data_IF_658041387402
#
_entry.id   IF_658041387402
#
_cell.length_a   1.000
_cell.length_b   1.000
_cell.length_c   1.000
_cell.angle_alpha   90.00
_cell.angle_beta   90.00
_cell.angle_gamma   90.00
#
_symmetry.space_group_name_H-M   'P 1'
#
loop_
_entity.id
_entity.type
_entity.pdbx_description
1 polymer ?
#
# COMPACT_ATOMS: atom_id res chain seq x y z
N UNK A 1 12.77 1.81 1.01
CA UNK A 1 12.52 2.13 -0.51
C UNK A 1 13.94 2.37 -0.97
N UNK A 2 14.40 2.36 -2.04
CA UNK A 2 15.96 2.27 -2.67
C UNK A 2 15.73 3.33 -3.76
N UNK A 3 16.34 4.34 -3.39
CA UNK A 3 16.73 5.69 -4.45
C UNK A 3 17.03 5.13 -6.30
N UNK A 4 16.55 5.46 -6.77
CA UNK A 4 17.43 4.77 -8.69
C UNK A 4 17.61 5.87 -9.28
N UNK A 5 18.42 6.38 -10.03
CA UNK A 5 18.66 6.77 -11.74
C UNK A 5 17.82 5.90 -12.73
N UNK A 6 17.11 6.15 -13.38
CA UNK A 6 16.87 5.54 -14.62
C UNK A 6 17.18 6.10 -15.62
N UNK A 7 17.93 5.90 -17.21
CA UNK A 7 18.36 6.49 -18.01
C UNK A 7 17.37 5.65 -19.24
N UNK A 8 16.83 6.21 -19.94
CA UNK A 8 15.93 5.93 -20.99
C UNK A 8 16.64 5.91 -22.37
N UNK A 9 17.20 6.97 -22.47
CA UNK A 9 18.15 7.04 -23.55
C UNK A 9 18.17 8.34 -23.92
N UNK A 10 18.84 8.91 -25.10
CA UNK A 10 18.92 10.29 -26.00
C UNK A 10 17.10 10.51 -26.41
N UNK A 11 17.04 11.99 -26.34
CA UNK A 11 15.93 12.51 -27.30
C UNK A 11 16.76 11.84 -29.19
N UNK A 12 15.12 11.75 -29.33
CA UNK A 12 15.23 11.36 -30.86
C UNK A 12 14.22 12.65 -31.63
N UNK A 13 14.86 13.52 -32.53
CA UNK A 13 14.19 14.41 -32.78
C UNK A 13 13.56 15.68 -32.34
N UNK A 14 14.37 16.01 -30.83
CA UNK A 14 14.13 16.84 -30.22
C UNK A 14 12.51 16.95 -29.93
N UNK A 15 12.01 15.57 -29.70
CA UNK A 15 10.52 15.45 -28.96
C UNK A 15 10.56 14.63 -27.82
N UNK A 16 10.90 16.19 -26.86
CA UNK A 16 10.38 16.08 -25.11
C UNK A 16 9.40 15.27 -25.00
N UNK A 17 8.22 15.64 -25.81
CA UNK A 17 6.79 15.24 -24.79
C UNK A 17 6.48 13.55 -25.02
N UNK A 18 6.91 13.56 -26.26
CA UNK A 18 6.79 11.56 -26.88
C UNK A 18 7.59 10.91 -25.68
N UNK A 19 9.05 11.40 -25.85
CA UNK A 19 10.03 10.47 -25.06
C UNK A 19 9.66 10.63 -23.30
N UNK A 20 9.04 11.63 -22.52
CA UNK A 20 8.73 11.65 -21.70
C UNK A 20 7.60 10.87 -21.15
N UNK A 21 6.42 11.22 -21.80
CA UNK A 21 5.20 9.98 -22.07
C UNK A 21 5.64 8.67 -21.74
N UNK A 22 6.74 8.03 -22.67
CA UNK A 22 6.55 6.58 -22.98
C UNK A 22 7.70 6.37 -21.45
N UNK A 23 8.90 7.15 -20.96
CA UNK A 23 9.34 6.69 -19.88
C UNK A 23 8.56 6.96 -18.67
N UNK A 24 7.20 7.84 -18.63
CA UNK A 24 6.44 7.92 -17.70
C UNK A 24 5.56 6.53 -18.18
N UNK A 25 4.61 6.02 -19.02
CA UNK A 25 4.04 5.25 -19.03
C UNK A 25 4.48 3.69 -18.25
N UNK A 26 6.01 3.53 -18.37
CA UNK A 26 6.25 2.59 -18.37
C UNK A 26 6.66 2.34 -16.68
N UNK A 27 7.20 3.63 -15.99
CA UNK A 27 7.12 3.73 -14.95
C UNK A 27 5.60 3.51 -13.95
N UNK A 28 5.21 3.91 -14.78
CA UNK A 28 3.13 3.65 -14.16
C UNK A 28 3.35 2.07 -14.61
N UNK A 29 3.37 1.42 -15.16
CA UNK A 29 3.52 -0.17 -14.93
C UNK A 29 4.18 -0.84 -13.91
N UNK A 30 5.40 -0.42 -13.76
CA UNK A 30 6.09 -0.78 -12.69
C UNK A 30 5.10 -0.45 -11.20
N UNK A 31 4.73 0.46 -11.69
CA UNK A 31 3.99 1.46 -10.05
C UNK A 31 2.79 0.39 -9.89
N UNK A 32 2.17 0.00 -10.64
CA UNK A 32 0.64 -0.20 -10.90
C UNK A 32 0.97 -2.20 -10.30
N UNK A 33 2.16 -2.48 -10.70
CA UNK A 33 2.81 -3.88 -9.95
C UNK A 33 3.23 -3.83 -8.67
N UNK A 34 3.42 -2.75 -8.21
CA UNK A 34 4.24 -2.92 -6.76
C UNK A 34 5.78 -2.48 -6.88
N UNK A 35 6.53 -2.14 -7.66
CA UNK A 35 8.09 -2.13 -7.61
C UNK A 35 8.48 -1.15 -7.66
N UNK A 36 7.61 -0.16 -7.82
CA UNK A 36 8.25 1.42 -7.90
C UNK A 36 6.96 2.18 -7.02
N UNK A 37 7.29 3.62 -6.17
CA UNK A 37 5.97 4.26 -5.52
C UNK A 37 6.27 4.99 -6.69
N UNK A 38 4.27 5.43 -6.96
CA UNK A 38 3.81 5.97 -8.04
C UNK A 38 4.35 7.38 -7.72
N UNK A 39 3.58 8.08 -6.60
CA UNK A 39 3.45 9.52 -6.24
C UNK A 39 4.64 10.13 -6.41
N UNK A 40 6.41 9.78 -6.46
CA UNK A 40 7.57 10.45 -6.22
C UNK A 40 8.68 10.12 -7.05
N UNK A 41 8.17 9.84 -8.22
CA UNK A 41 9.03 9.48 -9.30
C UNK A 41 9.07 10.89 -10.19
N UNK A 42 10.43 11.53 -10.67
CA UNK A 42 10.59 12.31 -12.01
C UNK A 42 11.24 12.24 -12.52
N UNK A 43 10.44 12.63 -13.92
CA UNK A 43 11.24 12.72 -14.87
C UNK A 43 11.68 13.95 -15.60
N UNK A 44 13.04 13.99 -15.91
CA UNK A 44 13.46 14.91 -16.59
C UNK A 44 14.32 14.96 -18.14
N UNK A 45 14.93 15.43 -18.91
CA UNK A 45 15.78 15.86 -19.90
C UNK A 45 16.76 16.20 -19.24
N UNK A 46 17.59 15.59 -19.60
CA UNK A 46 19.21 16.17 -18.54
C UNK A 46 20.35 15.97 -19.90
N UNK A 47 21.18 17.01 -20.89
CA UNK A 47 21.65 17.11 -21.65
C UNK A 47 21.45 15.96 -22.53
N UNK A 48 20.08 16.10 -23.34
CA UNK A 48 19.51 15.60 -24.19
C UNK A 48 19.41 13.90 -23.83
N UNK A 49 19.67 13.62 -22.70
CA UNK A 49 18.90 12.41 -22.37
C UNK A 49 17.84 12.16 -21.21
N UNK A 50 17.29 11.57 -21.47
CA UNK A 50 15.99 11.14 -20.90
C UNK A 50 16.11 10.38 -19.53
N UNK A 51 15.94 11.02 -18.44
CA UNK A 51 16.23 10.00 -17.10
C UNK A 51 14.95 10.38 -16.83
N UNK A 52 14.85 9.17 -15.33
CA UNK A 52 13.79 9.38 -13.87
C UNK A 52 14.79 8.99 -12.56
N UNK A 53 14.20 9.77 -11.53
CA UNK A 53 14.78 9.63 -10.19
C UNK A 53 13.25 8.88 -10.13
N UNK A 54 13.37 7.59 -9.66
CA UNK A 54 12.01 6.55 -8.58
C UNK A 54 13.00 5.76 -7.46
N UNK A 55 11.63 5.77 -6.54
CA UNK A 55 11.67 4.70 -5.27
C UNK A 55 11.53 3.25 -5.83
N UNK A 56 12.36 2.83 -5.95
CA UNK A 56 11.82 1.07 -5.74
C UNK A 56 11.63 0.47 -4.50
N UNK A 57 10.77 -0.42 -4.48
CA UNK A 57 10.11 -0.54 -3.19
C UNK A 57 11.21 -2.36 -2.75
N UNK A 58 11.56 -2.84 -3.87
CA UNK A 58 12.70 -3.71 -3.08
C UNK A 58 13.77 -3.62 -3.41
N UNK A 59 15.15 -4.44 -3.22
CA UNK A 59 16.14 -4.64 -3.69
C UNK A 59 16.11 -5.36 -5.65
N UNK A 60 15.01 -6.63 -5.64
CA UNK A 60 14.92 -6.93 -6.92
C UNK A 60 13.64 -6.27 -8.09
N UNK A 61 13.22 -5.26 -7.60
CA UNK A 61 12.01 -4.50 -8.09
C UNK A 61 12.51 -4.27 -9.77
N UNK A 62 14.20 -3.60 -9.97
CA UNK A 62 14.15 -4.05 -11.52
C UNK A 62 14.83 -4.70 -12.07
N UNK A 63 14.59 -6.02 -11.72
CA UNK A 63 14.53 -7.25 -12.28
C UNK A 63 13.63 -7.87 -13.34
N UNK A 64 13.83 -8.08 -14.80
CA UNK A 64 13.20 -8.49 -15.37
C UNK A 64 11.99 -9.48 -15.18
N UNK A 65 12.24 -10.35 -14.26
CA UNK A 65 11.53 -11.83 -13.59
C UNK A 65 10.54 -11.41 -13.12
N UNK A 66 10.31 -10.25 -12.26
CA UNK A 66 8.89 -9.13 -11.47
C UNK A 66 8.49 -9.06 -12.44
N UNK A 67 8.50 -8.57 -13.75
CA UNK A 67 7.67 -7.45 -14.72
C UNK A 67 6.98 -8.63 -15.33
N UNK A 68 5.43 -7.42 -15.06
CA UNK A 68 4.54 -8.27 -15.59
C UNK A 68 4.07 -7.93 -17.03
N UNK A 69 2.69 -8.66 -17.74
CA UNK A 69 2.41 -7.86 -19.06
C UNK A 69 2.89 -7.30 -19.66
N UNK A 70 2.38 -6.12 -18.86
CA UNK A 70 2.26 -4.60 -19.36
C UNK A 70 3.55 -4.12 -19.24
N UNK A 71 4.34 -4.40 -18.31
CA UNK A 71 6.01 -4.06 -17.64
C UNK A 71 6.99 -4.19 -18.89
N UNK A 72 6.71 -5.93 -19.61
CA UNK A 72 7.21 -5.94 -20.73
C UNK A 72 7.22 -5.55 -22.00
N UNK A 73 5.64 -5.22 -22.05
CA UNK A 73 5.14 -4.71 -22.97
C UNK A 73 5.38 -2.81 -23.34
N UNK A 74 5.52 -2.34 -22.28
CA UNK A 74 5.66 -0.73 -22.31
C UNK A 74 7.55 -0.75 -22.25
N UNK A 75 8.12 -1.48 -21.82
CA UNK A 75 9.83 -1.98 -22.53
C UNK A 75 9.86 -2.58 -23.09
N UNK A 76 8.86 -3.29 -24.42
CA UNK A 76 9.23 -3.14 -25.90
C UNK A 76 9.29 -2.12 -26.19
N UNK A 77 8.36 -1.44 -26.14
CA UNK A 77 7.87 0.61 -27.26
C UNK A 77 9.21 1.02 -26.26
N UNK A 78 9.58 1.25 -25.51
CA UNK A 78 10.64 1.79 -24.85
C UNK A 78 11.77 1.57 -26.46
N UNK A 79 12.40 0.03 -25.65
CA UNK A 79 13.43 -0.40 -26.67
C UNK A 79 13.31 0.06 -28.09
N UNK A 80 12.37 -0.04 -28.70
CA UNK A 80 11.62 0.67 -30.08
C UNK A 80 12.50 2.03 -30.63
N UNK A 81 11.71 3.04 -29.23
CA UNK A 81 11.79 4.30 -29.23
C UNK A 81 14.01 5.02 -29.13
N UNK A 82 14.06 4.09 -27.82
CA UNK A 82 15.22 5.19 -27.38
C UNK A 82 16.65 3.67 -28.13
N UNK A 83 16.39 2.73 -28.71
CA UNK A 83 17.32 1.70 -29.05
C UNK A 83 17.96 0.74 -27.86
N UNK A 84 17.23 0.51 -26.92
CA UNK A 84 17.79 -0.18 -25.92
C UNK A 84 16.95 -0.07 -24.35
N UNK A 85 17.76 -0.86 -23.43
CA UNK A 85 17.16 -1.30 -22.16
C UNK A 85 17.00 -0.20 -21.07
N UNK A 86 16.59 0.68 -20.70
CA UNK A 86 16.45 1.61 -19.34
C UNK A 86 17.73 1.16 -18.85
N UNK A 87 19.00 2.04 -18.08
CA UNK A 87 19.74 1.66 -17.76
C UNK A 87 19.44 2.01 -15.78
N UNK A 88 19.56 1.15 -15.26
CA UNK A 88 19.15 1.59 -13.83
C UNK A 88 20.50 2.00 -13.31
N UNK A 89 20.75 3.02 -12.34
CA UNK A 89 21.42 3.25 -11.16
C UNK A 89 20.79 3.24 -9.34
N UNK A 90 21.51 2.69 -8.88
CA UNK A 90 21.31 2.40 -7.28
C UNK A 90 21.97 3.79 -7.08
N UNK A 91 20.99 4.94 -6.22
CA UNK A 91 21.51 5.73 -5.62
C UNK A 91 21.86 5.69 -3.50
N UNK A 92 21.72 4.62 -3.29
CA UNK A 92 21.19 4.09 -1.86
C UNK A 92 22.15 3.12 -1.66
N UNK A 93 23.19 4.14 -0.88
CA UNK A 93 24.15 3.00 0.08
C UNK A 93 24.25 1.64 0.92
N UNK A 94 23.17 2.04 1.43
CA UNK A 94 22.40 1.30 2.35
C UNK A 94 21.65 0.44 2.30
N UNK A 95 20.86 0.13 0.78
CA UNK A 95 19.83 -0.72 0.27
C UNK A 95 19.65 -1.88 0.82
N UNK A 96 18.21 -2.44 1.25
CA UNK A 96 18.22 -3.81 1.89
C UNK A 96 18.96 -4.78 0.63
N UNK A 97 19.60 -5.42 1.04
CA UNK A 97 19.85 -6.64 -0.04
C UNK A 97 18.98 -7.84 -0.13
N UNK A 98 18.17 -8.48 0.33
CA UNK A 98 17.12 -9.28 0.13
C UNK A 98 15.88 -9.10 0.27
N UNK A 99 14.40 -9.55 -0.52
CA UNK A 99 13.31 -9.07 -0.05
C UNK A 99 12.98 -9.89 1.42
N UNK A 100 11.64 -8.92 1.80
CA UNK A 100 11.27 -10.00 3.07
C UNK A 100 10.89 -10.41 2.08
N UNK A 101 10.00 -11.74 3.13
CA UNK A 101 9.27 -12.77 2.20
C UNK A 101 7.70 -13.17 2.84
N UNK A 102 6.71 -13.27 2.42
CA UNK A 102 5.44 -13.71 3.05
C UNK A 102 5.66 -14.99 3.71
N UNK A 103 6.56 -16.05 3.14
CA UNK A 103 6.35 -17.20 3.92
C UNK A 103 6.51 -17.67 4.45
N UNK A 104 6.00 -18.55 5.38
CA UNK A 104 6.23 -18.97 6.81
C UNK A 104 5.40 -17.62 7.86
N UNK A 105 5.01 -16.61 7.29
CA UNK A 105 3.68 -16.01 8.39
C UNK A 105 2.99 -16.49 9.04
N UNK A 106 2.51 -16.31 10.39
CA UNK A 106 1.47 -16.56 10.43
C UNK A 106 0.11 -16.25 10.43
N UNK A 107 0.33 -15.08 9.71
CA UNK A 107 -0.72 -13.91 9.10
C UNK A 107 -0.14 -12.91 8.08
N UNK A 108 -0.76 -12.07 7.49
CA UNK A 108 -0.30 -10.62 6.68
C UNK A 108 -1.50 -9.92 7.28
N UNK A 109 -1.22 -8.82 7.08
CA UNK A 109 -1.81 -7.62 7.38
C UNK A 109 -1.70 -6.11 6.46
N UNK A 110 -2.94 -5.72 5.58
CA UNK A 110 -2.75 -4.82 4.75
C UNK A 110 -3.10 -3.37 5.65
N UNK A 111 -1.96 -2.33 5.29
CA UNK A 111 -1.78 -1.28 6.15
C UNK A 111 -1.08 -0.34 5.07
N UNK A 112 -1.77 0.85 5.00
CA UNK A 112 -0.95 2.24 4.97
C UNK A 112 -1.13 3.17 5.52
N UNK A 113 -0.23 4.19 5.40
CA UNK A 113 -0.63 5.97 5.92
C UNK A 113 -0.51 6.62 4.78
N UNK A 114 -0.85 8.45 5.12
CA UNK A 114 -0.92 9.07 4.29
C UNK A 114 0.27 9.46 3.48
N UNK A 115 1.61 9.84 4.05
CA UNK A 115 3.01 9.56 3.79
C UNK A 115 3.67 8.18 3.18
N UNK A 116 3.37 6.92 3.50
CA UNK A 116 3.42 6.05 3.12
C UNK A 116 3.64 5.62 1.92
N UNK A 117 5.17 5.89 1.32
CA UNK A 117 5.60 5.12 -0.19
C UNK A 117 5.75 4.08 -0.36
N UNK A 118 5.54 2.84 0.79
CA UNK A 118 6.04 1.58 0.97
C UNK A 118 4.79 0.38 0.53
N UNK A 119 5.34 -0.72 0.12
CA UNK A 119 4.25 -1.84 -0.11
C UNK A 119 3.08 -1.74 0.92
N UNK A 120 1.81 -1.85 1.03
CA UNK A 120 0.51 -1.71 1.78
C UNK A 120 0.73 -3.32 2.74
N UNK A 121 1.95 -4.29 2.04
CA UNK A 121 1.32 -5.71 3.02
C UNK A 121 2.69 -5.85 3.83
N UNK A 122 1.65 -6.50 4.69
CA UNK A 122 3.09 -6.58 6.54
C UNK A 122 3.20 -8.29 6.75
N UNK A 123 3.87 -8.31 7.38
CA UNK A 123 3.89 -9.46 8.27
C UNK A 123 2.98 -9.52 9.46
N UNK A 124 2.57 -10.22 10.15
CA UNK A 124 1.99 -10.02 11.40
C UNK A 124 2.81 -10.73 12.44
N UNK A 125 3.84 -11.31 12.24
CA UNK A 125 4.62 -12.28 13.73
C UNK A 125 5.60 -10.52 13.80
N UNK A 126 6.35 -9.82 13.04
CA UNK A 126 7.35 -9.01 13.11
C UNK A 126 7.25 -7.58 12.52
N UNK A 127 6.12 -7.38 11.43
CA UNK A 127 5.78 -6.19 11.10
C UNK A 127 6.68 -6.30 9.79
N UNK A 128 7.64 -6.79 9.16
CA UNK A 128 7.91 -6.74 7.72
C UNK A 128 7.43 -6.37 6.95
N UNK A 129 7.84 -5.47 5.96
CA UNK A 129 7.36 -4.95 4.97
C UNK A 129 7.26 -6.07 3.74
N UNK A 130 6.32 -6.41 3.46
CA UNK A 130 6.47 -7.18 1.39
C UNK A 130 5.99 -6.64 0.44
N UNK A 131 6.90 -6.36 -0.22
CA UNK A 131 6.95 -5.88 -1.73
C UNK A 131 5.70 -6.80 -2.61
N UNK A 132 4.62 -5.77 -2.75
CA UNK A 132 3.21 -6.57 -3.67
C UNK A 132 3.82 -7.76 -5.01
N UNK A 133 5.11 -7.08 -5.65
CA UNK A 133 5.47 -7.78 -6.87
C UNK A 133 6.13 -9.25 -6.52
N UNK A 134 6.60 -9.38 -5.50
CA UNK A 134 7.23 -11.11 -4.85
C UNK A 134 5.96 -11.64 -4.59
N UNK A 135 4.57 -11.12 -4.25
CA UNK A 135 3.45 -12.21 -3.70
C UNK A 135 3.04 -12.93 -5.04
N UNK A 136 2.26 -13.88 -5.54
CA UNK A 136 1.79 -14.72 -6.63
C UNK A 136 0.95 -14.00 -7.19
N UNK A 137 0.25 -13.16 -7.22
CA UNK A 137 -0.99 -12.29 -7.84
C UNK A 137 -0.60 -12.04 -8.88
N UNK A 138 -1.56 -12.11 -10.03
CA UNK A 138 -1.77 -11.69 -11.25
C UNK A 138 -1.48 -9.78 -11.70
N UNK A 139 -1.26 -9.69 -12.90
CA UNK A 139 -1.14 -8.15 -13.25
C UNK A 139 -2.18 -7.15 -12.64
N UNK A 140 -3.25 -7.47 -13.01
CA UNK A 140 -5.00 -6.65 -12.60
C UNK A 140 -5.11 -6.63 -11.03
N UNK A 141 -4.88 -8.14 -10.56
CA UNK A 141 -5.17 -7.82 -9.12
C UNK A 141 -3.87 -7.55 -7.97
N UNK A 142 -2.72 -6.64 -8.69
CA UNK A 142 -1.46 -5.86 -7.94
C UNK A 142 -2.14 -4.79 -8.18
N UNK A 143 -2.45 -4.13 -9.64
CA UNK A 143 -2.77 -2.85 -10.10
C UNK A 143 -4.30 -2.37 -8.96
N UNK A 144 -4.89 -3.99 -8.62
CA UNK A 144 -5.86 -3.20 -7.44
C UNK A 144 -5.44 -3.01 -6.09
N UNK A 145 -4.30 -3.43 -5.84
CA UNK A 145 -3.95 -3.38 -4.65
C UNK A 145 -3.22 -2.16 -4.22
N UNK A 146 -2.66 -1.55 -5.29
CA UNK A 146 -2.17 -0.17 -5.92
C UNK A 146 -3.60 0.71 -5.73
N UNK A 147 -4.41 0.75 -6.82
CA UNK A 147 -5.74 1.39 -6.43
C UNK A 147 -6.18 1.77 -4.99
N UNK A 148 -6.38 1.02 -4.18
CA UNK A 148 -6.89 0.55 -3.48
C UNK A 148 -6.06 1.31 -2.02
N UNK A 149 -4.28 1.59 -2.44
CA UNK A 149 -3.48 2.53 -1.71
C UNK A 149 -3.62 3.58 -1.75
N UNK A 150 -3.78 4.13 -2.96
CA UNK A 150 -3.94 5.19 -3.72
C UNK A 150 -5.19 6.27 -2.96
N UNK A 151 -6.12 5.71 -3.02
CA UNK A 151 -7.61 6.20 -2.49
C UNK A 151 -7.45 6.15 -0.93
N UNK A 152 -6.60 4.84 -0.29
CA UNK A 152 -6.30 5.11 1.10
C UNK A 152 -5.58 6.24 1.81
N UNK A 153 -5.10 6.58 1.05
CA UNK A 153 -3.89 7.36 1.21
C UNK A 153 -4.25 8.80 0.79
N UNK A 154 -5.33 8.98 0.01
CA UNK A 154 -6.13 10.17 -0.25
C UNK A 154 -7.14 10.74 0.87
N UNK A 155 -7.89 9.68 1.75
CA UNK A 155 -8.78 9.70 2.72
C UNK A 155 -8.05 10.16 3.69
N UNK A 156 -6.96 8.90 3.99
CA UNK A 156 -5.80 9.71 5.44
C UNK A 156 -5.65 11.18 4.94
N UNK A 157 -5.30 11.47 4.22
CA UNK A 157 -4.70 12.53 3.76
C UNK A 157 -5.75 13.65 4.21
N UNK A 158 -6.94 13.41 3.57
CA UNK A 158 -7.73 14.73 3.44
C UNK A 158 -8.33 14.94 4.87
N UNK A 159 -8.51 13.62 5.68
CA UNK A 159 -9.03 13.50 6.99
C UNK A 159 -7.71 14.15 8.20
N UNK A 160 -6.61 14.30 8.11
CA UNK A 160 -5.88 14.99 8.50
C UNK A 160 -5.81 16.59 8.13
N UNK A 161 -5.77 16.44 7.07
CA UNK A 161 -5.30 18.09 6.53
C UNK A 161 -6.60 19.08 6.09
N UNK A 162 -7.92 18.25 6.20
CA UNK A 162 -8.99 19.14 5.43
C UNK A 162 -10.12 18.84 6.70
N UNK A 163 -10.87 20.09 7.19
CA UNK A 163 -11.49 20.10 7.68
C UNK A 163 -13.29 19.88 7.69
N UNK A 164 -13.10 20.16 6.21
CA UNK A 164 -14.46 20.14 5.63
C UNK A 164 -14.67 19.12 5.37
N UNK A 165 -13.93 17.74 4.81
CA UNK A 165 -14.09 16.93 4.73
C UNK A 165 -13.96 15.75 5.92
N UNK A 166 -13.26 15.98 6.92
CA UNK A 166 -12.91 15.46 7.83
C UNK A 166 -13.58 14.03 8.35
N UNK A 167 -15.03 14.11 8.03
CA UNK A 167 -15.31 13.60 9.01
C UNK A 167 -16.15 12.17 7.74
N UNK A 168 -16.31 12.93 6.44
CA UNK A 168 -16.40 11.76 5.42
C UNK A 168 -15.32 10.87 5.33
N UNK A 169 -14.12 11.40 5.15
CA UNK A 169 -12.71 10.41 5.04
C UNK A 169 -12.34 9.58 5.68
N UNK A 170 -12.96 10.32 7.48
CA UNK A 170 -12.66 9.12 8.71
C UNK A 170 -13.90 8.39 8.31
N UNK A 171 -14.73 8.73 8.30
CA UNK A 171 -15.65 7.08 8.04
C UNK A 171 -14.93 6.64 6.83
N UNK A 172 -14.60 6.61 5.61
CA UNK A 172 -14.11 5.84 4.86
C UNK A 172 -12.79 5.07 5.11
N UNK A 173 -12.42 5.27 6.30
CA UNK A 173 -11.24 5.13 6.68
C UNK A 173 -11.52 3.70 8.25
N UNK A 174 -12.60 4.22 8.76
CA UNK A 174 -13.20 3.38 9.95
C UNK A 174 -14.15 2.41 10.12
N UNK A 175 -15.03 3.00 9.02
CA UNK A 175 -16.33 2.30 8.94
C UNK A 175 -15.92 0.80 8.05
N UNK A 176 -15.99 -0.59 8.71
CA UNK A 176 -16.10 -1.55 8.75
C UNK A 176 -16.72 -1.62 7.07
N UNK A 177 -17.68 -1.35 6.91
CA UNK A 177 -19.01 -1.57 5.40
C UNK A 177 -18.46 -0.09 4.86
N UNK A 178 -17.47 0.62 4.38
CA UNK A 178 -17.01 1.74 3.94
C UNK A 178 -17.28 1.43 2.50
N UNK A 179 -16.73 2.05 1.47
CA UNK A 179 -16.35 1.16 0.10
C UNK A 179 -14.83 1.16 0.15
N UNK A 180 -14.19 1.88 0.78
CA UNK A 180 -12.97 1.78 1.13
C UNK A 180 -12.21 0.68 1.52
N UNK A 181 -12.90 0.29 2.98
CA UNK A 181 -12.81 -0.84 3.90
C UNK A 181 -13.04 -2.11 3.12
N UNK A 182 -13.80 -2.09 2.35
CA UNK A 182 -14.48 -3.26 0.98
C UNK A 182 -13.82 -3.64 -0.53
N UNK A 183 -13.08 -2.45 -0.44
CA UNK A 183 -11.99 -2.78 -1.60
C UNK A 183 -10.75 -3.13 -1.31
N UNK A 184 -10.26 -2.67 0.45
CA UNK A 184 -8.95 -3.43 1.05
C UNK A 184 -9.29 -5.10 1.47
N UNK A 185 -10.67 -5.22 1.50
CA UNK A 185 -10.76 -6.42 1.86
C UNK A 185 -10.37 -7.66 0.92
N UNK A 186 -11.44 -7.09 -0.03
CA UNK A 186 -10.87 -7.68 -1.38
C UNK A 186 -9.45 -7.88 -1.98
N UNK A 187 -8.66 -6.74 -1.62
CA UNK A 187 -7.33 -7.18 -1.80
C UNK A 187 -6.81 -8.25 -1.02
N UNK A 188 -7.27 -8.48 0.47
CA UNK A 188 -6.68 -9.17 1.41
C UNK A 188 -7.05 -10.46 0.84
N UNK A 189 -8.53 -10.67 0.46
CA UNK A 189 -9.00 -11.72 0.44
C UNK A 189 -8.20 -12.81 -1.16
N UNK A 190 -7.94 -11.89 -2.27
CA UNK A 190 -6.91 -11.74 -3.15
C UNK A 190 -5.49 -12.30 -2.83
N UNK A 191 -4.73 -11.66 -1.89
CA UNK A 191 -3.73 -12.32 -1.28
C UNK A 191 -3.83 -13.48 -0.49
N UNK A 192 -4.55 -13.57 0.28
CA UNK A 192 -5.07 -14.79 0.82
C UNK A 192 -5.29 -16.23 -0.09
N UNK A 193 -5.73 -15.68 -0.92
CA UNK A 193 -5.96 -17.22 -2.16
C UNK A 193 -4.73 -17.57 -2.55
N UNK A 194 -3.61 -16.22 -2.95
CA UNK A 194 -2.41 -16.30 -3.72
C UNK A 194 -1.21 -17.29 -2.96
N UNK A 195 -1.62 -16.77 -1.20
CA UNK A 195 -0.27 -17.27 -0.57
C UNK A 195 -0.71 -18.30 0.09
N UNK A 196 -2.06 -18.29 0.48
CA UNK A 196 -2.74 -19.20 1.86
C UNK A 196 -2.24 -19.37 3.14
N UNK A 197 -1.95 -17.79 3.03
CA UNK A 197 -1.63 -16.99 4.38
C UNK A 197 -2.81 -16.43 4.70
N UNK A 198 -3.22 -16.25 6.26
CA UNK A 198 -4.45 -15.53 6.42
C UNK A 198 -4.43 -13.90 6.24
N UNK A 199 -5.43 -13.06 5.88
CA UNK A 199 -4.89 -11.70 5.47
C UNK A 199 -6.05 -10.82 5.91
N UNK A 200 -5.34 -10.00 6.93
CA UNK A 200 -6.22 -9.02 7.64
C UNK A 200 -5.96 -7.75 7.02
N UNK A 201 -7.52 -7.37 6.61
CA UNK A 201 -7.33 -5.36 6.66
C UNK A 201 -7.36 -5.01 8.20
N UNK A 202 -6.62 -3.85 8.08
CA UNK A 202 -6.49 -3.13 9.47
C UNK A 202 -7.36 -2.24 8.91
N UNK A 203 -7.92 -1.89 10.09
CA UNK A 203 -9.31 -0.95 10.10
C UNK A 203 -8.57 -0.01 10.84
N UNK A 204 -8.41 1.17 10.31
CA UNK A 204 -8.75 2.31 11.74
C UNK A 204 -9.40 2.97 12.60
N UNK A 205 -8.68 3.35 13.62
CA UNK A 205 -9.35 3.69 14.73
C UNK A 205 -8.87 5.00 15.36
N UNK A 206 -9.21 6.53 14.94
CA UNK A 206 -8.57 7.23 15.40
C UNK A 206 -9.69 7.71 17.08
N UNK A 207 -10.85 7.89 17.16
CA UNK A 207 -11.31 8.18 17.98
C UNK A 207 -12.60 7.15 18.53
N UNK A 208 -12.05 6.98 19.91
CA UNK A 208 -12.66 6.07 20.78
C UNK A 208 -13.48 6.54 21.99
N UNK A 209 -14.28 5.27 22.53
CA UNK A 209 -15.14 5.73 24.22
C UNK A 209 -14.09 6.04 24.92
N UNK A 210 -14.37 6.95 26.18
CA UNK A 210 -13.67 7.06 27.24
C UNK A 210 -13.97 5.90 28.74
N UNK A 211 -15.18 5.32 28.18
CA UNK A 211 -15.46 4.13 28.72
C UNK A 211 -15.68 3.00 27.54
N UNK A 212 -15.53 1.34 28.14
CA UNK A 212 -15.80 0.76 27.67
C UNK A 212 -14.94 0.19 26.14
N UNK A 213 -13.97 0.99 25.42
CA UNK A 213 -13.23 0.88 24.42
C UNK A 213 -12.65 0.05 24.35
N UNK A 214 -12.23 -0.61 25.06
CA UNK A 214 -11.47 -1.81 25.35
C UNK A 214 -12.69 -2.98 25.23
N UNK A 215 -14.26 -3.20 25.52
CA UNK A 215 -14.95 -3.90 25.38
C UNK A 215 -15.62 -4.02 23.56
N UNK A 216 -15.36 -2.66 22.98
CA UNK A 216 -15.94 -2.80 21.58
C UNK A 216 -16.35 -3.68 21.19
N UNK A 217 -17.38 -4.26 20.45
CA UNK A 217 -17.51 -5.18 19.56
C UNK A 217 -17.05 -5.08 18.16
N UNK A 218 -16.81 -6.24 17.54
CA UNK A 218 -16.50 -6.00 15.77
C UNK A 218 -17.43 -5.66 15.07
N UNK A 219 -16.92 -4.04 14.37
CA UNK A 219 -18.00 -4.01 13.49
C UNK A 219 -18.19 -4.57 12.27
N UNK A 220 -18.00 -5.34 11.89
CA UNK A 220 -18.10 -6.63 11.04
C UNK A 220 -18.94 -7.33 11.23
N UNK A 221 -19.43 -8.00 12.59
CA UNK A 221 -20.03 -9.02 12.98
C UNK A 221 -20.61 -8.81 14.17
N UNK A 222 -20.47 -7.74 15.12
CA UNK A 222 -20.62 -7.21 16.48
C UNK A 222 -20.35 -8.96 17.24
N UNK A 223 -19.44 -9.35 17.07
CA UNK A 223 -18.55 -10.66 17.93
C UNK A 223 -17.60 -10.00 18.82
N UNK A 224 -17.00 -10.58 19.65
CA UNK A 224 -16.22 -10.40 20.64
C UNK A 224 -14.63 -10.83 19.64
N UNK A 225 -13.98 -9.57 19.34
CA UNK A 225 -12.30 -9.68 19.04
C UNK A 225 -11.09 -9.21 19.70
N UNK A 226 -11.14 -9.43 21.46
CA UNK A 226 -10.27 -8.72 21.94
C UNK A 226 -8.93 -9.98 22.07
N UNK A 227 -7.91 -9.81 21.38
CA UNK A 227 -6.70 -10.58 21.68
C UNK A 227 -6.06 -11.02 23.41
N UNK A 228 -6.51 -9.77 23.78
CA UNK A 228 -5.63 -10.25 25.23
C UNK A 228 -3.97 -9.50 24.67
N UNK A 229 -4.08 -9.03 24.03
CA UNK A 229 -2.49 -7.77 23.49
C UNK A 229 -2.32 -7.32 24.51
N UNK A 230 -1.81 -7.04 25.48
CA UNK A 230 -1.66 -5.71 25.99
C UNK A 230 -0.37 -4.85 25.39
N UNK A 231 -0.91 -3.60 24.65
CA UNK A 231 0.42 -3.21 24.46
C UNK A 231 -0.16 -2.07 24.91
N UNK A 232 0.62 -1.01 26.26
CA UNK A 232 0.01 0.16 26.36
C UNK A 232 0.58 1.01 25.07
N UNK A 233 -0.49 1.76 24.97
CA UNK A 233 -0.62 3.38 23.55
C UNK A 233 1.64 3.37 23.48
N UNK A 234 1.45 2.62 22.29
CA UNK A 234 2.51 3.21 21.59
C UNK A 234 3.49 1.63 21.60
N UNK A 235 2.87 0.35 21.54
CA UNK A 235 3.32 -1.16 21.27
C UNK A 235 3.56 -1.43 19.68
N UNK A 236 4.37 -2.48 19.02
CA UNK A 236 4.24 -2.81 18.16
C UNK A 236 3.21 -2.78 17.50
N UNK A 237 3.28 -2.67 16.13
CA UNK A 237 2.26 -2.20 15.17
C UNK A 237 1.77 -3.54 14.64
N UNK A 238 1.95 -4.77 14.69
CA UNK A 238 1.43 -5.90 14.45
C UNK A 238 0.85 -6.61 15.64
N UNK A 239 1.27 -6.17 17.02
CA UNK A 239 0.68 -6.73 17.95
C UNK A 239 -1.25 -6.04 18.24
N UNK A 240 -1.69 -6.81 17.41
CA UNK A 240 -3.48 -5.97 17.38
C UNK A 240 -3.86 -6.63 18.54
N UNK A 241 -4.24 -5.46 19.34
CA UNK A 241 -5.33 -6.15 20.41
C UNK A 241 -6.74 -6.07 20.58
N UNK A 242 -6.87 -6.16 18.80
CA UNK A 242 -8.30 -6.43 18.41
C UNK A 242 -8.21 -7.21 16.93
N UNK A 243 -8.58 -8.51 16.81
CA UNK A 243 -8.41 -9.25 15.87
C UNK A 243 -9.74 -10.38 15.82
N UNK A 244 -10.44 -10.11 14.59
CA UNK A 244 -11.88 -10.72 14.12
C UNK A 244 -11.44 -11.63 12.91
N UNK A 245 -10.93 -12.89 13.45
CA UNK A 245 -10.68 -14.06 12.35
C UNK A 245 -11.97 -14.21 11.17
N UNK A 246 -13.44 -14.27 11.71
CA UNK A 246 -14.91 -14.12 10.56
C UNK A 246 -14.70 -13.20 9.75
N UNK A 247 -13.98 -11.84 10.32
CA UNK A 247 -14.36 -10.70 9.55
C UNK A 247 -13.31 -10.32 8.65
N UNK A 248 -12.06 -11.41 8.65
CA UNK A 248 -10.72 -10.67 8.91
C UNK A 248 -10.31 -9.35 8.65
N UNK A 249 -10.00 -8.57 10.07
CA UNK A 249 -10.37 -7.33 10.33
C UNK A 249 -8.98 -7.26 11.87
N UNK A 250 -8.33 -6.70 11.55
CA UNK A 250 -7.14 -6.29 12.68
C UNK A 250 -7.64 -4.76 12.89
N UNK A 251 -7.30 -4.11 14.26
CA UNK A 251 -7.66 -3.12 14.72
C UNK A 251 -6.29 -2.81 15.53
N UNK A 252 -6.09 -1.32 15.88
CA UNK A 252 -5.29 -0.38 17.24
C UNK A 252 -6.56 -0.41 18.23
N UNK A 253 -5.42 0.14 19.09
CA UNK A 253 -6.42 0.85 20.47
C UNK A 253 -7.00 2.30 19.49
N UNK A 254 -7.69 2.96 19.96
CA UNK A 254 -8.26 4.01 19.37
C UNK A 254 -7.48 5.25 19.88
N UNK A 255 -6.74 6.15 19.22
CA UNK A 255 -5.67 7.14 19.55
C UNK A 255 -5.85 8.30 20.48
N UNK A 256 -7.71 8.27 20.39
CA UNK A 256 -8.34 9.50 21.11
C UNK A 256 -9.73 9.51 21.72
N UNK A 257 -10.01 10.45 22.79
CA UNK A 257 -11.43 9.76 23.02
C UNK A 257 -11.77 11.21 23.27
N UNK A 258 -11.33 12.36 22.77
CA UNK A 258 -11.90 13.67 22.60
C UNK A 258 -13.19 13.97 22.51
N UNK A 259 -13.62 13.38 21.70
CA UNK A 259 -14.58 13.38 20.18
C UNK A 259 -15.28 11.75 20.71
N UNK A 260 -16.33 11.68 21.68
CA UNK A 260 -16.74 10.63 21.57
C UNK A 260 -18.30 10.52 20.56
N UNK A 261 -18.87 11.80 19.73
CA UNK A 261 -19.95 11.81 18.94
C UNK A 261 -18.56 10.72 17.86
N UNK A 262 -17.61 11.51 17.14
CA UNK A 262 -17.13 10.80 16.62
C UNK A 262 -16.47 9.44 16.81
N UNK A 263 -16.72 8.87 17.70
CA UNK A 263 -16.35 7.28 18.14
C UNK A 263 -17.82 6.31 17.55
N UNK A 264 -18.91 7.44 17.50
CA UNK A 264 -20.02 6.30 16.79
C UNK A 264 -19.25 5.75 15.30
N UNK A 265 -18.59 5.99 14.69
CA UNK A 265 -18.09 5.94 13.45
C UNK A 265 -17.50 4.60 13.77
N UNK A 266 -17.50 3.63 12.52
CA UNK A 266 -16.70 2.11 12.44
C UNK A 266 -17.41 1.45 14.05
N UNK A 267 -18.40 1.79 14.68
CA UNK A 267 -19.32 0.93 15.50
C UNK A 267 -19.83 0.46 15.12
N UNK A 268 -20.07 -1.13 15.59
CA UNK A 268 -21.27 -2.38 15.66
C UNK A 268 -22.51 -1.93 15.44
N UNK A 269 -23.52 -1.62 14.27
CA UNK A 269 -25.11 -1.24 14.35
C UNK A 269 -26.18 -1.81 14.44
N UNK A 270 -25.65 -2.88 14.90
CA UNK A 270 -26.48 -4.24 14.24
C UNK A 270 -26.66 -4.97 13.39
N UNK A 271 -27.52 -6.17 13.47
CA UNK A 271 -27.70 -6.78 12.33
C UNK A 271 -29.33 -5.44 11.61
N UNK A 272 -29.63 -4.84 10.73
CA UNK A 272 -30.70 -3.77 9.93
C UNK A 272 -31.84 -5.10 9.47
#
# INVERSE_FOLDING_TARGET
MILHKVTFGSLVNDDKDEALELAFSFLSTLAHNGQVNVDDYVCAVQQGIVCAYVNALGPSATELSFFNRYGLSSLEGLKGYFGGEPVWEMLEDNAPKKEASWKGAPFLYLHTLDNGGESPLYRGDNGENITLYTVPCDADERERAYFWQRDYRQCDSIWMRSAVLESETYKELADANSALTLAGKEVCRIIEAATGVPAYYFLFRYWGRRKNEEKRWCPGCGGDWRTGHSTERGGDLWLFPYQCEPCRLVASHALADDDERRASIGEWKGDK
#
